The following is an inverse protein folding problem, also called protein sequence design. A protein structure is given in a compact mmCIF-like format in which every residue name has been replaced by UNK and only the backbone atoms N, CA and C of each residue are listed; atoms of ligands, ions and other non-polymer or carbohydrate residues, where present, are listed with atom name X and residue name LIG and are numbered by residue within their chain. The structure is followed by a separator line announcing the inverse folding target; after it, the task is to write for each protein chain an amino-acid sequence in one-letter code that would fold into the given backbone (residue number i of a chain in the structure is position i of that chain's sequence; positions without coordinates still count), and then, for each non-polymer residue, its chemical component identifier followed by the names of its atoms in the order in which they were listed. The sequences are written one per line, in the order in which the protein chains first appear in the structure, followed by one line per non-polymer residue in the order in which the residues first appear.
data_IF_328458337327
#
_entry.id   IF_328458337327
#
_cell.length_a   1.000
_cell.length_b   1.000
_cell.length_c   1.000
_cell.angle_alpha   90.00
_cell.angle_beta   90.00
_cell.angle_gamma   90.00
#
_symmetry.space_group_name_H-M   'P 1'
#
loop_
_entity.id
_entity.type
_entity.pdbx_description
1 polymer ?
#
# COMPACT_ATOMS: atom_id res chain seq x y z
N UNK A 1 23.30 -5.57 5.59
CA UNK A 1 22.51 -5.52 6.73
C UNK A 1 20.97 -5.80 6.53
N UNK A 2 20.35 -6.12 7.59
CA UNK A 2 19.05 -6.57 7.87
C UNK A 2 18.15 -5.62 7.43
N UNK A 3 17.13 -6.40 6.35
CA UNK A 3 16.06 -5.46 5.77
C UNK A 3 14.87 -5.75 6.47
N UNK A 4 13.63 -5.13 6.56
CA UNK A 4 12.39 -5.59 7.20
C UNK A 4 11.86 -5.48 5.57
N UNK A 5 11.36 -6.51 5.53
CA UNK A 5 9.97 -6.97 3.97
C UNK A 5 8.60 -6.93 4.33
N UNK A 6 8.13 -5.78 3.42
CA UNK A 6 6.49 -5.83 4.22
C UNK A 6 5.67 -6.37 3.07
N UNK A 7 4.77 -6.98 2.50
CA UNK A 7 4.16 -7.99 2.21
C UNK A 7 2.77 -7.73 2.05
N UNK A 8 1.92 -6.84 1.18
CA UNK A 8 0.59 -6.31 1.73
C UNK A 8 -0.01 -5.53 0.55
N UNK A 9 -1.17 -4.92 0.33
CA UNK A 9 -1.80 -4.49 0.04
C UNK A 9 -1.53 -2.75 0.17
N UNK A 10 -2.27 -1.69 -0.68
CA UNK A 10 -1.84 -0.90 -0.38
C UNK A 10 -3.36 0.33 -1.11
N UNK A 11 -3.41 1.02 -1.43
CA UNK A 11 -4.38 1.86 -1.57
C UNK A 11 -4.40 3.08 -0.96
N UNK A 12 -5.31 4.14 -2.08
CA UNK A 12 -4.97 5.70 -1.58
C UNK A 12 -6.44 5.53 -0.58
N UNK A 13 -6.70 6.21 0.02
CA UNK A 13 -7.80 6.65 0.98
C UNK A 13 -7.73 8.45 0.80
N UNK A 14 -9.54 8.00 0.29
CA UNK A 14 -9.94 9.53 0.17
C UNK A 14 -10.86 10.05 0.87
N UNK A 15 -10.35 11.02 1.95
CA UNK A 15 -11.37 11.19 3.40
C UNK A 15 -11.95 12.29 2.95
N UNK A 16 -13.78 12.57 3.29
CA UNK A 16 -14.85 13.46 2.62
C UNK A 16 -15.38 13.52 4.12
N UNK A 17 -15.73 14.87 4.32
CA UNK A 17 -16.53 15.61 5.34
C UNK A 17 -17.49 16.56 4.95
N UNK A 18 -18.89 16.19 5.36
CA UNK A 18 -20.10 17.04 4.48
C UNK A 18 -20.16 16.97 2.92
N UNK A 19 -19.67 15.64 2.78
CA UNK A 19 -19.73 15.42 1.08
C UNK A 19 -18.54 16.46 0.11
N UNK A 20 -17.51 16.50 0.77
CA UNK A 20 -16.11 17.41 0.21
C UNK A 20 -15.40 16.47 0.69
N UNK A 21 -14.39 16.39 -0.50
CA UNK A 21 -13.08 15.69 0.13
C UNK A 21 -12.02 16.72 0.67
N UNK A 22 -11.41 16.24 2.02
CA UNK A 22 -10.62 16.75 3.09
C UNK A 22 -9.46 16.71 2.48
N UNK A 23 -9.06 15.21 2.30
CA UNK A 23 -7.52 14.82 2.55
C UNK A 23 -7.49 13.48 1.49
N UNK A 24 -6.31 13.20 0.95
CA UNK A 24 -5.95 11.96 -0.06
C UNK A 24 -4.75 11.57 1.06
N UNK A 25 -4.33 9.94 1.34
CA UNK A 25 -3.78 9.72 1.96
C UNK A 25 -3.56 8.33 1.61
N UNK A 26 -1.75 8.11 0.93
CA UNK A 26 -2.00 6.42 0.62
C UNK A 26 -1.63 5.47 2.34
N UNK A 27 -2.05 4.22 2.04
CA UNK A 27 -2.79 3.82 2.94
C UNK A 27 -2.88 2.14 3.23
N UNK A 28 -3.04 1.24 4.03
CA UNK A 28 -2.61 -0.02 4.04
C UNK A 28 -2.46 -0.38 5.67
N UNK A 29 -2.52 -1.82 5.74
CA UNK A 29 -2.23 -1.81 7.19
C UNK A 29 -0.31 -2.15 7.45
N UNK A 30 -0.12 -3.27 6.18
CA UNK A 30 1.48 -3.41 6.19
C UNK A 30 2.49 -2.28 5.43
N UNK A 31 1.57 -1.53 5.03
CA UNK A 31 1.90 -0.15 4.03
C UNK A 31 2.43 1.25 5.46
N UNK A 32 1.54 0.80 6.54
CA UNK A 32 1.80 2.09 7.36
C UNK A 32 2.91 1.46 8.24
N UNK A 33 2.93 0.20 8.64
CA UNK A 33 3.88 -0.24 9.32
C UNK A 33 5.23 0.12 8.48
N UNK A 34 5.71 -0.22 7.46
CA UNK A 34 6.64 -0.32 6.62
C UNK A 34 7.26 1.37 6.27
N UNK A 35 6.22 2.29 6.42
CA UNK A 35 6.49 3.78 6.29
C UNK A 35 7.04 3.90 7.61
N UNK A 36 6.30 3.52 8.84
CA UNK A 36 6.86 4.03 9.98
C UNK A 36 8.28 3.82 9.93
N UNK A 37 8.69 2.76 9.90
CA UNK A 37 10.05 1.78 9.90
C UNK A 37 10.94 2.70 8.72
N UNK A 38 10.49 3.11 7.40
CA UNK A 38 11.35 3.68 6.71
C UNK A 38 11.34 5.15 7.18
N UNK A 39 10.73 5.69 8.10
CA UNK A 39 10.67 7.10 8.52
C UNK A 39 12.04 6.97 9.98
N UNK A 40 11.72 5.84 10.12
CA UNK A 40 12.77 5.86 11.78
C UNK A 40 14.00 5.50 11.13
N UNK A 41 14.26 5.08 9.93
CA UNK A 41 15.71 4.65 9.17
C UNK A 41 15.97 3.10 9.18
N UNK A 42 15.12 2.18 9.59
CA UNK A 42 15.45 1.03 9.17
C UNK A 42 15.33 0.45 7.51
N UNK A 43 15.79 -0.83 7.55
CA UNK A 43 16.35 -0.88 5.51
C UNK A 43 14.89 -1.91 5.24
N UNK A 44 13.89 -0.71 5.05
CA UNK A 44 12.16 -1.46 4.70
C UNK A 44 12.19 -1.03 3.30
N UNK A 45 12.02 -2.79 2.79
CA UNK A 45 11.48 -2.93 1.35
C UNK A 45 10.18 -3.21 1.60
N UNK A 46 8.98 -2.67 0.57
CA UNK A 46 7.56 -2.93 0.27
C UNK A 46 7.50 -3.80 -1.04
N UNK A 47 6.66 -5.14 -1.09
CA UNK A 47 6.29 -5.91 -2.19
C UNK A 47 4.66 -5.73 -1.92
N UNK A 48 4.02 -5.10 -3.08
CA UNK A 48 3.08 -4.66 -3.47
C UNK A 48 2.56 -4.45 -5.17
N UNK A 49 1.22 -4.20 -5.43
CA UNK A 49 0.96 -4.21 -6.80
C UNK A 49 0.36 -2.88 -6.65
N UNK A 50 0.57 -2.14 -7.43
CA UNK A 50 -0.15 -0.69 -7.75
C UNK A 50 -0.42 -0.72 -9.24
N UNK A 51 -1.49 0.19 -10.02
CA UNK A 51 -1.51 0.57 -11.38
C UNK A 51 -0.34 1.31 -12.15
N UNK A 52 -0.44 1.01 -13.15
CA UNK A 52 0.24 2.30 -13.70
C UNK A 52 -0.52 3.72 -14.08
N UNK A 53 -1.02 4.04 -13.29
CA UNK A 53 -2.15 5.37 -13.18
C UNK A 53 -1.22 6.42 -12.28
N UNK A 54 -1.98 7.02 -12.44
CA UNK A 54 -1.72 8.74 -10.99
C UNK A 54 -1.42 7.92 -9.80
N UNK A 55 -2.92 7.36 -9.13
CA UNK A 55 -2.53 6.65 -7.49
C UNK A 55 -1.84 5.89 -7.59
N UNK A 56 -1.11 5.11 -8.47
CA UNK A 56 -0.22 3.99 -8.26
C UNK A 56 1.37 5.28 -8.07
N UNK A 57 1.33 5.75 -8.83
CA UNK A 57 2.57 6.94 -8.84
C UNK A 57 2.68 7.78 -7.78
N UNK A 58 1.78 8.38 -6.92
CA UNK A 58 1.16 8.54 -5.52
C UNK A 58 1.50 7.74 -4.61
N UNK A 59 1.29 6.94 -5.00
CA UNK A 59 1.60 5.86 -3.66
C UNK A 59 3.27 5.76 -3.53
N UNK A 60 4.17 5.32 -4.73
CA UNK A 60 5.44 5.05 -4.83
C UNK A 60 6.04 6.33 -4.52
N UNK A 61 5.45 7.24 -4.65
CA UNK A 61 6.45 8.40 -4.52
C UNK A 61 6.38 8.56 -2.96
N UNK A 62 5.19 8.61 -2.22
CA UNK A 62 5.00 8.45 -0.76
C UNK A 62 6.18 7.75 -0.15
N UNK A 63 6.28 6.30 -0.65
CA UNK A 63 7.33 4.92 -0.09
C UNK A 63 8.41 5.54 -0.66
N UNK A 64 8.61 6.44 -1.23
CA UNK A 64 10.55 6.82 -1.38
C UNK A 64 10.73 7.78 -0.96
N UNK A 65 9.62 8.75 -0.45
CA UNK A 65 9.90 9.62 0.06
C UNK A 65 10.01 9.42 1.48
N UNK A 66 9.35 8.30 2.15
CA UNK A 66 9.34 7.72 3.44
C UNK A 66 10.92 6.96 3.81
N UNK A 67 11.64 6.65 2.56
CA UNK A 67 13.11 5.81 2.48
C UNK A 67 12.65 4.51 2.59
N UNK A 68 11.52 4.21 2.25
CA UNK A 68 10.73 2.58 1.82
C UNK A 68 11.30 2.15 0.33
N UNK A 69 12.53 1.34 0.01
CA UNK A 69 13.00 0.70 -1.07
C UNK A 69 11.72 0.27 -1.72
N UNK A 70 11.28 0.79 -3.12
CA UNK A 70 10.20 0.37 -4.03
C UNK A 70 10.30 -0.18 -5.65
N UNK A 71 11.72 -1.01 -5.22
CA UNK A 71 12.29 -1.92 -6.51
C UNK A 71 11.85 -3.32 -7.06
N UNK A 72 10.67 -3.25 -5.65
CA UNK A 72 9.50 -4.92 -6.14
C UNK A 72 8.45 -4.54 -5.48
N UNK A 73 8.08 -3.41 -6.10
CA UNK A 73 6.70 -2.92 -6.05
C UNK A 73 6.16 -3.10 -7.94
N UNK A 74 5.31 -4.05 -7.80
CA UNK A 74 4.51 -4.44 -8.85
C UNK A 74 3.94 -3.43 -9.58
N UNK A 75 4.51 -3.02 -10.85
CA UNK A 75 3.37 -1.78 -11.77
C UNK A 75 2.78 -2.55 -12.91
N UNK A 76 1.23 -2.57 -12.77
CA UNK A 76 0.41 -3.63 -13.46
C UNK A 76 -0.08 -2.78 -14.44
N UNK A 77 0.16 -2.77 -15.54
CA UNK A 77 -0.32 -1.91 -17.33
C UNK A 77 -1.89 -1.85 -17.05
N UNK A 78 -2.04 -0.80 -17.08
CA UNK A 78 -3.76 -1.20 -17.65
C UNK A 78 -4.57 -1.24 -16.39
N UNK A 79 -3.82 -1.58 -15.38
CA UNK A 79 -4.56 -1.65 -13.89
C UNK A 79 -4.75 -0.32 -12.99
N UNK A 80 -5.95 -0.39 -12.03
CA UNK A 80 -6.31 0.42 -11.81
C UNK A 80 -5.86 0.26 -10.16
N UNK A 81 -5.46 1.18 -9.61
CA UNK A 81 -4.73 1.00 -8.60
C UNK A 81 -5.92 1.07 -7.43
N UNK A 82 -5.95 0.77 -6.25
CA UNK A 82 -7.78 0.85 -5.36
C UNK A 82 -7.37 2.00 -4.73
N UNK A 83 -8.74 2.23 -4.25
CA UNK A 83 -8.80 3.63 -3.75
C UNK A 83 -9.77 3.36 -2.77
N UNK A 84 -9.77 4.04 -1.61
CA UNK A 84 -11.18 3.94 -0.63
C UNK A 84 -11.44 5.18 -0.41
N UNK A 85 -12.80 5.41 -0.53
CA UNK A 85 -13.91 6.50 -0.25
C UNK A 85 -13.95 6.41 1.31
N UNK A 86 -13.41 7.09 1.90
CA UNK A 86 -13.85 7.06 3.54
C UNK A 86 -15.12 8.40 3.70
N UNK A 87 -16.29 8.32 3.94
CA UNK A 87 -17.78 9.25 4.42
C UNK A 87 -17.66 9.84 5.96
N UNK A 88 -17.10 10.38 6.58
CA UNK A 88 -16.79 10.83 8.00
C UNK A 88 -18.32 11.50 8.56
N UNK A 89 -18.75 10.59 9.61
CA UNK A 89 -20.22 11.24 9.96
C UNK A 89 -19.71 12.40 10.99
N UNK A 90 -21.09 12.71 11.41
CA UNK A 90 -21.05 14.02 12.83
C UNK A 90 -19.73 13.52 14.01
N UNK A 91 -19.92 12.31 14.11
CA UNK A 91 -18.96 12.27 15.42
C UNK A 91 -17.43 11.74 14.88
N UNK A 92 -17.39 11.51 13.78
CA UNK A 92 -16.05 11.76 12.99
C UNK A 92 -15.52 9.86 12.38
N UNK A 93 -16.89 9.39 12.50
CA UNK A 93 -16.43 8.00 12.56
C UNK A 93 -16.87 7.52 10.60
N UNK A 94 -16.04 7.00 10.45
CA UNK A 94 -16.01 6.63 8.72
C UNK A 94 -16.56 5.58 8.12
N UNK A 95 -16.96 5.69 7.13
CA UNK A 95 -17.91 4.61 6.15
C UNK A 95 -17.07 4.79 5.23
N UNK A 96 -17.11 3.29 4.83
CA UNK A 96 -15.58 2.54 3.92
C UNK A 96 -16.21 2.23 2.74
N UNK A 97 -16.02 2.72 1.57
CA UNK A 97 -16.29 2.47 0.10
C UNK A 97 -15.01 2.06 -0.56
N UNK A 98 -14.70 0.45 -1.26
CA UNK A 98 -13.74 0.05 -1.64
C UNK A 98 -13.45 0.32 -2.99
N UNK A 99 -12.70 0.27 -3.87
CA UNK A 99 -13.10 0.81 -5.39
C UNK A 99 -11.89 0.10 -5.87
N UNK A 100 -11.84 -1.01 -6.65
CA UNK A 100 -10.48 -1.87 -7.21
C UNK A 100 -10.71 -2.33 -8.69
N UNK A 101 -9.65 -2.78 -9.40
CA UNK A 101 -9.56 -3.11 -10.74
C UNK A 101 -10.50 -4.80 -10.31
N UNK A 102 -11.31 -4.46 -11.64
CA UNK A 102 -11.73 -5.89 -11.57
C UNK A 102 -10.92 -7.20 -12.12
N UNK A 103 -10.24 -6.88 -12.86
CA UNK A 103 -8.56 -8.25 -12.83
C UNK A 103 -8.02 -8.41 -11.42
N UNK A 104 -8.49 -9.25 -10.66
CA UNK A 104 -7.70 -10.20 -9.71
C UNK A 104 -6.78 -11.33 -9.66
N UNK A 105 -6.15 -11.04 -10.90
CA UNK A 105 -5.74 -12.23 -11.62
C UNK A 105 -4.75 -12.39 -10.85
N UNK A 106 -3.53 -13.01 -10.41
CA UNK A 106 -2.42 -13.51 -9.47
C UNK A 106 -1.11 -12.75 -10.33
N UNK A 107 -0.28 -12.15 -10.24
CA UNK A 107 0.99 -11.36 -10.61
C UNK A 107 2.08 -12.28 -10.13
N UNK A 108 3.17 -12.14 -10.95
CA UNK A 108 4.30 -12.64 -10.76
C UNK A 108 5.25 -11.73 -10.19
N UNK A 109 5.21 -11.69 -8.79
CA UNK A 109 6.15 -10.86 -7.56
C UNK A 109 7.75 -10.88 -7.75
N UNK A 110 7.89 -10.27 -8.27
CA UNK A 110 9.48 -10.33 -8.10
C UNK A 110 10.49 -9.92 -6.67
N UNK A 111 10.92 -11.42 -6.10
CA UNK A 111 11.10 -11.58 -4.83
C UNK A 111 12.66 -11.11 -4.52
N UNK A 112 12.71 -9.75 -3.10
CA UNK A 112 14.56 -9.89 -2.82
C UNK A 112 14.30 -11.31 -2.59
N UNK A 113 16.58 -11.15 -2.32
CA UNK A 113 17.27 -11.58 -1.72
C UNK A 113 16.94 -11.94 -0.22
N UNK A 114 16.63 -12.96 0.63
CA UNK A 114 15.97 -12.95 2.03
C UNK A 114 17.75 -14.00 2.43
N UNK A 115 17.72 -12.67 3.24
CA UNK A 115 18.70 -13.20 4.31
C UNK A 115 18.46 -13.90 6.11
N UNK A 116 19.29 -14.57 6.55
CA UNK A 116 18.65 -15.52 7.98
C UNK A 116 18.42 -14.03 8.99
N UNK A 117 18.66 -13.25 8.80
CA UNK A 117 18.54 -12.06 10.03
C UNK A 117 17.64 -11.11 9.91
N UNK A 118 17.02 -11.52 8.05
CA UNK A 118 16.03 -10.40 7.65
C UNK A 118 14.49 -10.85 8.15
N UNK A 119 13.52 -9.55 8.48
CA UNK A 119 11.62 -9.70 9.04
C UNK A 119 11.26 -9.67 7.75
N UNK A 120 10.47 -10.82 7.88
CA UNK A 120 8.98 -10.08 6.58
C UNK A 120 8.50 -10.18 7.64
N UNK A 121 6.74 -9.30 7.13
CA UNK A 121 6.03 -8.90 7.57
C UNK A 121 4.67 -9.28 6.33
N UNK A 122 4.27 -9.53 6.53
CA UNK A 122 2.90 -9.86 5.99
C UNK A 122 1.25 -9.41 6.80
N UNK A 123 0.93 -8.62 5.51
CA UNK A 123 -0.34 -8.02 6.11
C UNK A 123 -1.40 -8.34 5.22
N UNK A 124 -2.28 -8.11 6.00
CA UNK A 124 -3.82 -8.63 6.56
C UNK A 124 -4.53 -9.50 5.71
N UNK A 125 -6.06 -8.69 4.93
CA UNK A 125 -6.51 -9.70 4.16
C UNK A 125 -5.94 -9.99 3.32
N UNK A 126 -4.82 -9.27 2.73
CA UNK A 126 -3.52 -9.59 1.17
C UNK A 126 -3.20 -11.35 1.41
N UNK A 127 -2.67 -10.91 2.69
CA UNK A 127 -1.47 -12.12 3.00
C UNK A 127 -2.28 -13.70 2.57
N UNK A 128 -3.72 -13.25 3.17
CA UNK A 128 -5.13 -14.50 3.48
C UNK A 128 -5.90 -14.64 2.42
N UNK A 129 -5.60 -14.16 0.70
CA UNK A 129 -6.50 -14.19 0.45
C UNK A 129 -6.41 -14.98 -0.98
N UNK A 130 -6.80 -15.64 -1.17
CA UNK A 130 -6.35 -16.87 -2.56
C UNK A 130 -6.11 -16.62 -3.48
N UNK A 131 -5.05 -16.78 -4.26
CA UNK A 131 -4.38 -16.41 -5.70
C UNK A 131 -4.71 -16.99 -6.43
#
# INVERSE_FOLDING_TARGET
MRKVIGIGETLLDIIFKDNKPMEAVPGGSTFNAIVSLGRVGANATFLTETGDDHVGRLIRTFLSQNNVNTDYVSVRNGWKSPVSLAFLDNDNNANYTFYRDANTDPVDMQLPEIQADDTVLFGSYYAVSPA
#
